data_IF_055722971322
#
_entry.id   IF_055722971322
#
_cell.length_a   1.000
_cell.length_b   1.000
_cell.length_c   1.000
_cell.angle_alpha   90.00
_cell.angle_beta   90.00
_cell.angle_gamma   90.00
#
_symmetry.space_group_name_H-M   'P 1'
#
loop_
_entity.id
_entity.type
_entity.pdbx_description
1 polymer ?
#
# COMPACT_ATOMS: atom_id res chain seq x y z
N UNK A 1 -22.55 -1.23 14.39
CA UNK A 1 -22.82 -0.13 13.74
C UNK A 1 -22.50 -0.22 12.14
N UNK A 2 -24.06 0.08 11.31
CA UNK A 2 -23.96 0.56 9.90
C UNK A 2 -24.05 1.68 9.27
N UNK A 3 -23.06 2.22 8.84
CA UNK A 3 -23.17 3.76 8.63
C UNK A 3 -22.90 3.63 7.18
N UNK A 4 -23.95 4.51 6.15
CA UNK A 4 -23.59 5.04 4.79
C UNK A 4 -22.43 5.69 4.98
N UNK A 5 -21.22 5.37 4.11
CA UNK A 5 -20.21 6.29 3.30
C UNK A 5 -20.51 7.63 3.52
N UNK A 6 -21.71 8.15 2.93
CA UNK A 6 -21.73 9.07 2.54
C UNK A 6 -22.06 10.24 3.92
N UNK A 7 -22.30 9.55 5.15
CA UNK A 7 -22.94 9.93 6.36
C UNK A 7 -21.39 10.32 7.22
N UNK A 8 -19.82 10.12 7.00
CA UNK A 8 -18.64 10.40 7.37
C UNK A 8 -18.58 11.37 7.28
N UNK A 9 -18.14 11.99 8.50
CA UNK A 9 -17.72 13.61 8.39
C UNK A 9 -16.30 13.74 7.84
N UNK A 10 -15.95 15.45 7.76
CA UNK A 10 -14.53 14.88 7.39
C UNK A 10 -13.05 15.02 8.74
N UNK A 11 -13.89 14.69 9.59
CA UNK A 11 -12.87 14.28 10.18
C UNK A 11 -12.70 12.92 10.59
N UNK A 12 -13.61 11.83 10.02
CA UNK A 12 -13.36 10.71 10.33
C UNK A 12 -13.08 10.44 8.47
N UNK A 13 -13.52 11.01 7.63
CA UNK A 13 -12.30 10.76 6.37
C UNK A 13 -10.97 10.71 6.95
N UNK A 14 -10.77 11.90 7.30
CA UNK A 14 -9.16 11.95 7.75
C UNK A 14 -8.31 10.87 8.16
N UNK A 15 -9.47 10.88 10.07
CA UNK A 15 -8.86 9.14 10.63
C UNK A 15 -8.29 8.21 9.40
N UNK A 16 -9.41 7.70 8.88
CA UNK A 16 -9.26 7.02 7.81
C UNK A 16 -8.18 7.08 7.21
N UNK A 17 -7.81 8.16 6.21
CA UNK A 17 -6.50 8.55 5.26
C UNK A 17 -5.34 8.25 6.26
N UNK A 18 -5.16 8.94 7.33
CA UNK A 18 -3.95 8.55 8.04
C UNK A 18 -3.80 7.36 8.55
N UNK A 19 -4.81 6.50 8.80
CA UNK A 19 -4.53 4.95 9.08
C UNK A 19 -4.37 4.19 7.61
N UNK A 20 -4.66 4.46 6.82
CA UNK A 20 -4.47 3.94 5.19
C UNK A 20 -3.25 4.46 4.93
N UNK A 21 -2.46 5.90 5.76
CA UNK A 21 -1.06 5.86 4.89
C UNK A 21 -0.26 5.33 6.13
N UNK A 22 -0.71 5.05 7.25
CA UNK A 22 0.33 4.82 8.30
C UNK A 22 -0.41 3.44 9.07
N UNK A 23 -0.29 2.14 8.26
CA UNK A 23 -1.03 0.95 8.73
C UNK A 23 -0.34 0.03 10.05
N UNK A 24 0.74 0.26 10.36
CA UNK A 24 1.63 -0.20 11.07
C UNK A 24 1.50 0.65 12.86
N UNK A 25 1.05 2.11 12.19
CA UNK A 25 1.04 2.85 13.84
C UNK A 25 -0.52 2.23 14.45
N UNK A 26 -1.45 1.94 13.78
CA UNK A 26 -2.61 1.18 14.28
C UNK A 26 -2.69 -0.42 14.44
N UNK A 27 -1.84 -0.88 14.60
CA UNK A 27 -1.30 -1.88 15.45
C UNK A 27 -2.03 -2.92 13.87
N UNK A 28 -2.20 -2.75 12.65
CA UNK A 28 -2.55 -3.57 11.82
C UNK A 28 -1.48 -4.65 11.04
N UNK A 29 -1.32 -5.83 11.09
CA UNK A 29 -0.35 -6.49 11.05
C UNK A 29 0.25 -6.74 9.65
N UNK A 30 1.56 -7.08 9.78
CA UNK A 30 2.32 -7.13 8.28
C UNK A 30 1.99 -8.01 7.16
N UNK A 31 1.07 -9.46 7.43
CA UNK A 31 0.63 -10.13 6.92
C UNK A 31 -0.32 -9.43 5.55
N UNK A 32 -1.12 -8.42 6.30
CA UNK A 32 -2.18 -7.74 5.79
C UNK A 32 -1.69 -7.04 4.30
N UNK A 33 -0.19 -6.18 4.85
CA UNK A 33 0.20 -5.22 3.93
C UNK A 33 0.32 -5.64 2.69
N UNK A 34 0.06 -5.11 1.46
CA UNK A 34 0.16 -5.13 0.03
C UNK A 34 1.70 -5.48 -0.39
N UNK A 35 2.12 -4.52 0.19
CA UNK A 35 3.99 -4.43 -0.58
C UNK A 35 4.55 -4.95 1.05
N UNK A 36 5.06 -6.18 1.48
CA UNK A 36 5.96 -7.08 2.13
C UNK A 36 7.29 -6.89 1.90
N UNK A 37 8.65 -6.64 2.33
CA UNK A 37 9.67 -6.84 2.98
C UNK A 37 10.02 -6.66 1.40
N UNK A 38 10.10 -5.47 1.02
CA UNK A 38 10.05 -4.87 -0.55
C UNK A 38 11.75 -4.81 -0.64
N UNK A 39 12.37 -4.74 -1.82
CA UNK A 39 13.44 -6.00 -2.46
C UNK A 39 15.00 -4.63 -2.42
N UNK A 40 14.10 -3.25 -2.21
CA UNK A 40 15.20 -2.13 -2.17
C UNK A 40 15.43 -2.18 -0.72
N UNK A 41 14.27 -1.93 0.08
CA UNK A 41 14.55 -1.30 1.09
C UNK A 41 14.42 -2.30 2.50
N UNK A 42 13.65 -3.35 2.27
CA UNK A 42 13.33 -4.72 3.06
C UNK A 42 12.30 -4.26 4.03
N UNK A 43 11.17 -2.92 4.11
CA UNK A 43 10.71 -2.33 4.62
C UNK A 43 9.14 -3.35 3.91
N UNK A 44 8.28 -3.08 5.40
CA UNK A 44 6.69 -3.59 4.75
C UNK A 44 5.67 -2.48 4.92
N UNK A 45 5.25 -1.90 3.80
CA UNK A 45 4.52 -0.89 3.52
C UNK A 45 2.92 -1.34 3.14
N UNK A 46 1.90 -0.48 3.05
CA UNK A 46 0.94 -0.15 2.53
C UNK A 46 1.00 0.92 1.47
N UNK A 47 1.31 -0.05 0.13
CA UNK A 47 1.04 0.85 -0.55
C UNK A 47 0.35 1.56 -1.85
N UNK A 48 -0.11 3.05 -1.97
CA UNK A 48 -1.71 3.53 -2.40
C UNK A 48 -1.68 4.41 -3.63
N UNK A 49 -2.87 4.39 -4.46
CA UNK A 49 -3.12 5.23 -5.55
C UNK A 49 -1.55 5.18 -6.34
N UNK A 50 -1.17 5.97 -7.21
CA UNK A 50 0.09 6.50 -7.84
C UNK A 50 0.86 5.68 -7.59
N UNK A 51 1.54 5.70 -6.15
CA UNK A 51 2.54 4.96 -5.84
C UNK A 51 2.78 3.73 -6.21
N UNK A 52 1.55 2.70 -6.06
CA UNK A 52 0.96 1.24 -6.34
C UNK A 52 1.67 1.29 -8.17
N UNK A 53 1.26 1.86 -8.86
CA UNK A 53 1.12 2.01 -10.31
C UNK A 53 3.25 2.28 -10.69
N UNK A 54 3.34 3.00 -9.37
CA UNK A 54 5.29 3.37 -9.56
C UNK A 54 5.84 1.91 -9.45
N UNK A 55 5.79 1.37 -8.28
CA UNK A 55 5.85 0.17 -7.93
C UNK A 55 6.19 -1.17 -8.58
N UNK A 56 4.70 -1.06 -9.71
CA UNK A 56 4.65 -2.33 -10.13
C UNK A 56 5.51 -2.13 -11.73
N UNK A 57 5.72 -1.00 -12.03
CA UNK A 57 6.55 -0.29 -13.50
C UNK A 57 7.45 -0.49 -12.60
N UNK A 58 8.44 -0.22 -11.38
CA UNK A 58 9.78 -1.09 -11.19
C UNK A 58 10.33 -2.03 -11.13
N UNK A 59 9.41 -2.64 -10.71
CA UNK A 59 9.30 -4.39 -10.80
C UNK A 59 9.44 -5.00 -12.09
N UNK A 60 8.51 -4.42 -13.05
CA UNK A 60 8.42 -5.20 -14.31
C UNK A 60 9.77 -4.52 -15.46
N UNK A 61 10.33 -3.20 -15.01
CA UNK A 61 11.96 -3.01 -15.36
C UNK A 61 12.72 -3.65 -14.58
N UNK A 62 12.97 -4.13 -13.50
CA UNK A 62 13.88 -5.37 -13.20
C UNK A 62 13.82 -6.47 -13.98
N UNK A 63 12.16 -6.86 -14.18
CA UNK A 63 12.13 -8.24 -14.64
C UNK A 63 12.84 -7.94 -15.83
N UNK A 64 12.51 -7.37 -16.34
CA UNK A 64 13.09 -6.97 -17.84
C UNK A 64 14.67 -7.08 -18.07
N UNK A 65 15.39 -6.46 -16.88
CA UNK A 65 16.58 -6.33 -17.17
C UNK A 65 17.61 -7.71 -17.26
N UNK A 66 16.54 -8.69 -16.53
CA UNK A 66 17.05 -9.73 -15.52
C UNK A 66 16.78 -11.00 -17.15
N UNK A 67 16.03 -10.16 -18.12
CA UNK A 67 15.30 -10.93 -19.30
C UNK A 67 14.79 -12.25 -18.80
N UNK A 68 14.09 -12.18 -16.93
CA UNK A 68 12.94 -13.25 -16.97
C UNK A 68 11.39 -13.17 -17.68
N UNK A 69 11.22 -14.64 -18.43
CA UNK A 69 10.08 -14.97 -18.84
C UNK A 69 9.11 -14.41 -18.07
N UNK A 70 8.28 -14.31 -16.61
CA UNK A 70 7.47 -13.56 -16.03
C UNK A 70 7.14 -12.24 -16.71
N UNK A 71 7.83 -11.40 -17.24
CA UNK A 71 7.64 -10.54 -17.72
C UNK A 71 6.75 -10.01 -19.16
#
# INVERSE_FOLDING_TARGET
MNMRAGKLSAAELDNIMTVVANPRQFKVPYWFLNRKKDYKDGKFSQVVSNQLDMKLRDDLERLKKIRNHRV
#
